data_IF_740716412215
#
_entry.id   IF_740716412215
#
_cell.length_a   1.000
_cell.length_b   1.000
_cell.length_c   1.000
_cell.angle_alpha   90.00
_cell.angle_beta   90.00
_cell.angle_gamma   90.00
#
_symmetry.space_group_name_H-M   'P 1'
#
loop_
_entity.id
_entity.type
_entity.pdbx_description
1 polymer ?
#
# COMPACT_ATOMS: atom_id res chain seq x y z
N UNK A 1 14.32 -36.15 59.22
CA UNK A 1 15.43 -35.95 58.53
C UNK A 1 14.88 -35.43 57.43
N UNK A 2 14.92 -33.98 56.36
CA UNK A 2 14.37 -34.02 55.55
C UNK A 2 15.06 -33.40 54.44
N UNK A 3 15.63 -33.90 53.70
CA UNK A 3 16.64 -33.51 52.29
C UNK A 3 16.23 -32.84 51.76
N UNK A 4 16.57 -31.25 51.69
CA UNK A 4 15.86 -30.84 50.63
C UNK A 4 16.78 -30.49 49.46
N UNK A 5 16.22 -30.70 48.37
CA UNK A 5 16.66 -31.09 46.86
C UNK A 5 16.68 -29.52 46.56
N UNK A 6 17.97 -29.11 46.40
CA UNK A 6 18.84 -28.12 45.58
C UNK A 6 18.02 -28.24 44.31
N UNK A 7 17.19 -27.60 43.38
CA UNK A 7 17.29 -27.36 42.07
C UNK A 7 18.24 -26.57 41.99
N UNK A 8 19.15 -26.99 41.59
CA UNK A 8 20.30 -25.94 40.41
C UNK A 8 19.47 -25.17 39.61
N UNK A 9 19.08 -24.03 40.06
CA UNK A 9 19.13 -22.75 38.59
C UNK A 9 20.32 -22.89 37.97
N UNK A 10 19.98 -23.32 36.50
CA UNK A 10 20.78 -23.57 35.29
C UNK A 10 20.86 -22.15 34.51
N UNK A 11 21.69 -21.03 34.90
CA UNK A 11 21.31 -19.75 34.14
C UNK A 11 21.76 -19.79 32.50
N UNK A 12 22.03 -19.13 31.46
CA UNK A 12 22.09 -19.25 30.37
C UNK A 12 22.93 -18.54 30.29
N UNK A 13 24.15 -18.89 29.08
CA UNK A 13 25.80 -18.73 29.21
C UNK A 13 25.55 -17.44 28.33
N UNK A 14 26.25 -17.11 28.74
CA UNK A 14 27.07 -15.33 27.46
C UNK A 14 27.48 -15.94 26.53
N UNK A 15 27.73 -17.11 26.03
CA UNK A 15 28.18 -17.38 24.49
C UNK A 15 26.78 -18.09 23.87
N UNK A 16 25.92 -18.48 24.28
CA UNK A 16 24.94 -19.14 23.98
C UNK A 16 23.88 -17.83 23.61
N UNK A 17 23.38 -17.38 24.81
CA UNK A 17 22.84 -15.57 24.31
C UNK A 17 23.49 -14.66 22.83
N UNK A 18 25.19 -15.14 22.93
CA UNK A 18 26.00 -14.16 21.74
C UNK A 18 25.49 -14.79 20.16
N UNK A 19 25.47 -16.40 20.29
CA UNK A 19 24.95 -17.06 19.06
C UNK A 19 23.95 -16.74 18.63
N UNK A 20 22.62 -16.81 19.68
CA UNK A 20 21.78 -16.08 18.90
C UNK A 20 20.72 -14.96 18.92
N UNK A 21 21.86 -14.24 19.22
CA UNK A 21 21.95 -12.66 18.60
C UNK A 21 22.44 -12.57 17.04
N UNK A 22 23.42 -13.56 17.18
CA UNK A 22 24.16 -13.86 15.90
C UNK A 22 23.28 -14.24 14.54
N UNK A 23 22.16 -15.12 14.71
CA UNK A 23 21.26 -15.58 14.14
C UNK A 23 20.05 -15.12 13.80
N UNK A 24 19.73 -14.38 15.17
CA UNK A 24 19.06 -13.63 14.51
C UNK A 24 19.08 -12.06 13.57
N UNK A 25 20.26 -11.71 13.64
CA UNK A 25 21.11 -10.50 13.22
C UNK A 25 21.11 -11.09 11.80
N UNK A 26 20.98 -12.54 11.57
CA UNK A 26 21.25 -12.77 10.35
C UNK A 26 19.93 -12.91 9.47
N UNK A 27 19.33 -13.68 10.10
CA UNK A 27 17.86 -13.75 9.54
C UNK A 27 16.88 -12.50 9.33
N UNK A 28 16.92 -11.15 10.26
CA UNK A 28 16.48 -10.07 10.48
C UNK A 28 16.97 -9.26 9.04
N UNK A 29 18.59 -9.35 8.94
CA UNK A 29 18.92 -8.57 7.24
C UNK A 29 18.22 -9.11 6.09
N UNK A 30 17.81 -10.27 6.07
CA UNK A 30 17.47 -11.00 5.10
C UNK A 30 15.70 -10.86 5.24
N UNK A 31 15.24 -11.28 6.23
CA UNK A 31 13.59 -11.05 6.22
C UNK A 31 13.44 -9.54 6.02
N UNK A 32 13.77 -8.89 6.56
CA UNK A 32 13.31 -7.23 6.73
C UNK A 32 13.17 -6.38 5.40
N UNK A 33 14.33 -6.42 4.54
CA UNK A 33 13.73 -6.17 3.16
C UNK A 33 13.16 -7.05 1.64
N UNK A 34 12.79 -8.35 2.07
CA UNK A 34 12.12 -9.21 1.50
C UNK A 34 10.15 -8.88 2.29
N UNK A 35 10.45 -8.32 3.79
CA UNK A 35 8.83 -7.89 3.88
C UNK A 35 8.61 -6.86 3.90
N UNK A 36 9.67 -5.71 3.40
CA UNK A 36 9.23 -4.65 3.40
C UNK A 36 8.48 -4.53 1.71
N UNK A 37 9.42 -5.33 0.71
CA UNK A 37 8.83 -5.42 -0.52
C UNK A 37 7.41 -6.13 -0.88
N UNK A 38 7.31 -7.10 -0.19
CA UNK A 38 5.77 -7.49 0.12
C UNK A 38 4.96 -6.39 0.47
N UNK A 39 5.16 -5.79 1.84
CA UNK A 39 4.18 -4.86 1.85
C UNK A 39 4.02 -3.86 0.61
N UNK A 40 4.94 -3.20 0.37
CA UNK A 40 4.77 -2.76 -1.36
C UNK A 40 4.06 -2.93 -2.07
N UNK A 41 4.45 -4.19 -2.49
CA UNK A 41 3.46 -4.71 -3.60
C UNK A 41 2.31 -5.01 -3.19
N UNK A 42 1.37 -5.49 -2.10
CA UNK A 42 0.57 -5.48 -1.38
C UNK A 42 -0.23 -3.89 -1.43
N UNK A 43 0.74 -2.98 -1.25
CA UNK A 43 -0.21 -1.81 -1.43
C UNK A 43 -0.13 -0.97 -2.87
N UNK A 44 0.41 -1.73 -3.93
CA UNK A 44 0.67 -0.91 -5.19
C UNK A 44 -0.64 -1.86 -5.68
N UNK A 45 -0.84 -3.27 -5.17
CA UNK A 45 -2.50 -4.12 -5.62
C UNK A 45 -3.34 -3.49 -4.94
N UNK A 46 -3.28 -3.16 -3.50
CA UNK A 46 -4.59 -2.22 -3.52
C UNK A 46 -5.19 -1.05 -4.30
N UNK A 47 -4.19 -0.07 -4.44
CA UNK A 47 -4.04 1.32 -5.30
C UNK A 47 -4.26 0.86 -6.90
N UNK A 48 -4.30 -0.53 -7.37
CA UNK A 48 -4.94 -0.78 -8.86
C UNK A 48 -6.42 -1.37 -8.75
N UNK A 49 -6.62 -2.08 -7.49
CA UNK A 49 -7.68 -2.11 -7.41
C UNK A 49 -9.01 -1.48 -6.91
N UNK A 50 -8.78 0.00 -6.31
CA UNK A 50 -9.66 1.13 -6.02
C UNK A 50 -9.48 1.80 -7.46
N UNK A 51 -8.37 1.55 -8.47
CA UNK A 51 -8.17 2.74 -9.96
C UNK A 51 -9.48 2.05 -10.40
N UNK A 52 -9.30 0.50 -10.75
CA UNK A 52 -10.12 -0.26 -11.14
C UNK A 52 -11.90 -0.41 -10.78
N UNK A 53 -12.34 -0.23 -9.31
CA UNK A 53 -13.20 0.37 -8.92
C UNK A 53 -13.93 1.76 -8.99
N UNK A 54 -13.63 2.42 -9.45
CA UNK A 54 -12.77 3.76 -9.93
C UNK A 54 -13.66 3.86 -11.21
N UNK A 55 -12.45 3.32 -12.52
CA UNK A 55 -13.33 3.16 -13.69
C UNK A 55 -14.84 2.35 -13.82
N UNK A 56 -14.98 1.55 -13.11
CA UNK A 56 -16.38 1.00 -12.71
C UNK A 56 -17.25 1.93 -12.85
N UNK A 57 -16.94 3.11 -11.76
CA UNK A 57 -18.00 3.23 -11.24
C UNK A 57 -18.54 4.81 -11.76
N UNK A 58 -17.32 5.38 -12.67
CA UNK A 58 -17.24 6.12 -13.87
C UNK A 58 -18.23 5.79 -15.10
N UNK A 59 -17.97 4.65 -15.43
CA UNK A 59 -18.83 4.00 -16.62
C UNK A 59 -20.13 4.15 -16.19
N UNK A 60 -20.70 3.60 -15.34
CA UNK A 60 -22.09 3.70 -14.51
C UNK A 60 -22.22 5.00 -14.65
N UNK A 61 -21.38 6.28 -13.93
CA UNK A 61 -22.34 7.48 -13.83
C UNK A 61 -22.10 8.33 -14.89
N UNK A 62 -20.98 7.83 -15.93
CA UNK A 62 -21.37 8.39 -17.25
C UNK A 62 -22.72 8.10 -17.94
N UNK A 63 -22.91 6.64 -17.97
CA UNK A 63 -24.20 6.29 -18.55
C UNK A 63 -25.67 7.33 -18.35
N UNK A 64 -25.29 7.72 -16.96
CA UNK A 64 -26.81 8.33 -16.01
C UNK A 64 -26.24 10.21 -16.79
N UNK A 65 -25.27 10.02 -16.60
CA UNK A 65 -24.94 11.84 -16.50
C UNK A 65 -24.90 12.42 -17.97
N UNK A 66 -23.96 11.31 -18.83
CA UNK A 66 -23.24 11.97 -20.15
C UNK A 66 -22.36 13.09 -20.05
N UNK A 67 -21.94 12.52 -18.50
CA UNK A 67 -20.19 13.14 -18.60
C UNK A 67 -19.32 12.36 -17.66
N UNK A 68 -17.98 12.10 -17.30
CA UNK A 68 -17.62 11.76 -15.91
C UNK A 68 -17.57 12.81 -14.67
N UNK A 69 -17.31 12.05 -13.67
CA UNK A 69 -17.76 13.04 -12.51
C UNK A 69 -16.41 13.20 -11.70
N UNK A 70 -16.54 14.17 -10.50
CA UNK A 70 -15.13 14.16 -9.65
C UNK A 70 -14.43 14.99 -10.46
N UNK A 71 -14.41 16.05 -11.00
CA UNK A 71 -13.49 16.84 -11.94
C UNK A 71 -12.45 17.36 -10.53
N UNK A 72 -11.43 17.47 -10.57
CA UNK A 72 -10.44 17.94 -9.76
C UNK A 72 -10.52 17.83 -8.23
N UNK A 73 -11.33 16.52 -8.18
CA UNK A 73 -10.91 15.83 -6.40
C UNK A 73 -10.14 15.25 -6.96
N UNK A 74 -9.37 15.66 -5.32
CA UNK A 74 -8.05 14.71 -4.57
C UNK A 74 -8.43 14.03 -3.30
N UNK A 75 -9.14 12.77 -3.27
CA UNK A 75 -9.59 11.79 -2.40
C UNK A 75 -7.99 10.95 -2.28
N UNK A 76 -7.74 11.19 -0.41
CA UNK A 76 -6.88 10.19 0.37
C UNK A 76 -7.61 9.74 1.29
N UNK A 77 -6.48 9.47 2.28
CA UNK A 77 -7.17 8.32 2.95
C UNK A 77 -8.38 9.12 3.98
N UNK A 78 -9.40 8.57 3.79
CA UNK A 78 -10.63 9.26 4.88
C UNK A 78 -11.77 9.96 3.81
N UNK A 79 -11.02 10.10 2.45
CA UNK A 79 -11.94 10.76 1.77
C UNK A 79 -12.75 9.92 0.99
N UNK A 80 -13.35 11.15 -0.05
CA UNK A 80 -14.52 10.11 -0.67
C UNK A 80 -14.18 10.73 -2.32
N UNK A 81 -14.42 10.00 -3.47
CA UNK A 81 -15.04 10.89 -4.71
C UNK A 81 -16.58 10.71 -4.79
N UNK A 82 -17.74 12.00 -4.23
CA UNK A 82 -18.35 11.84 -4.53
C UNK A 82 -19.57 11.81 -5.22
N UNK A 83 -19.38 12.12 -6.12
CA UNK A 83 -20.14 11.89 -8.09
C UNK A 83 -20.20 10.46 -8.16
N UNK A 84 -19.14 9.69 -8.13
CA UNK A 84 -19.25 8.24 -8.08
C UNK A 84 -19.46 7.21 -7.08
N UNK A 85 -19.66 7.93 -5.65
CA UNK A 85 -19.43 7.09 -4.75
C UNK A 85 -18.28 6.03 -4.11
N UNK A 86 -17.33 6.21 -4.68
CA UNK A 86 -16.10 5.31 -4.12
C UNK A 86 -15.63 6.00 -3.20
N UNK A 87 -15.36 4.98 -1.51
CA UNK A 87 -14.66 5.92 -0.58
C UNK A 87 -13.37 5.13 -0.60
N UNK A 88 -12.46 5.97 -0.13
CA UNK A 88 -10.77 5.59 0.37
C UNK A 88 -10.83 5.51 1.70
N UNK A 89 -9.89 3.74 2.15
CA UNK A 89 -9.68 3.78 3.39
C UNK A 89 -9.11 4.12 4.10
N UNK A 90 -9.21 4.35 5.65
CA UNK A 90 -8.28 5.09 6.44
C UNK A 90 -7.26 4.77 6.00
N UNK A 91 -6.59 3.44 6.13
CA UNK A 91 -5.28 2.65 6.11
C UNK A 91 -4.84 3.13 4.50
N UNK A 92 -5.03 3.82 3.63
CA UNK A 92 -4.94 3.74 2.17
C UNK A 92 -3.57 5.00 2.26
N UNK A 93 -2.47 4.58 1.51
CA UNK A 93 -1.20 5.55 1.80
C UNK A 93 -1.26 6.46 0.28
N UNK A 94 -2.11 5.33 -0.54
CA UNK A 94 -1.84 6.26 -1.99
C UNK A 94 -3.39 7.66 -1.91
N UNK A 95 -2.95 8.68 -2.46
CA UNK A 95 -3.73 9.87 -2.75
C UNK A 95 -4.13 9.76 -4.14
N UNK A 96 -5.66 9.47 -4.34
CA UNK A 96 -6.14 9.16 -5.80
C UNK A 96 -6.79 10.96 -6.57
N UNK A 97 -6.18 11.39 -7.14
CA UNK A 97 -6.45 12.77 -8.27
C UNK A 97 -7.16 12.51 -9.20
N UNK A 98 -8.47 12.82 -9.54
CA UNK A 98 -9.55 12.90 -10.57
C UNK A 98 -9.47 13.88 -11.62
N UNK A 99 -9.12 13.75 -12.72
CA UNK A 99 -9.49 14.55 -14.06
C UNK A 99 -10.30 14.17 -14.91
N UNK A 100 -11.58 14.80 -15.01
CA UNK A 100 -12.88 14.19 -15.81
C UNK A 100 -13.41 15.66 -16.85
N UNK A 101 -14.26 14.88 -17.82
CA UNK A 101 -14.74 15.81 -18.81
C UNK A 101 -15.52 15.14 -19.23
N UNK A 102 -16.34 15.56 -20.06
CA UNK A 102 -17.32 14.60 -20.64
C UNK A 102 -17.49 13.52 -21.54
N UNK A 103 -15.69 13.17 -21.84
CA UNK A 103 -15.64 12.00 -22.61
C UNK A 103 -14.46 11.27 -22.78
N UNK A 104 -13.68 11.96 -21.69
CA UNK A 104 -12.60 11.42 -21.02
C UNK A 104 -12.43 11.67 -19.51
N UNK A 105 -11.58 10.76 -18.90
CA UNK A 105 -11.11 10.84 -17.48
C UNK A 105 -9.76 9.99 -17.62
N UNK A 106 -9.19 11.06 -16.45
CA UNK A 106 -7.92 10.02 -15.56
C UNK A 106 -8.00 10.30 -14.64
N UNK A 107 -7.72 9.02 -13.87
CA UNK A 107 -7.37 9.09 -12.32
C UNK A 107 -5.71 8.80 -11.98
N UNK A 108 -5.15 9.30 -10.74
CA UNK A 108 -3.97 9.20 -11.09
C UNK A 108 -3.75 8.44 -9.59
N UNK A 109 -3.19 8.03 -9.14
CA UNK A 109 -2.74 7.46 -7.63
C UNK A 109 -1.31 7.80 -7.86
N UNK A 110 -1.14 8.26 -6.68
CA UNK A 110 0.51 8.75 -6.08
C UNK A 110 0.41 8.25 -4.81
N UNK A 111 1.60 7.60 -4.21
CA UNK A 111 2.48 7.34 -3.02
C UNK A 111 3.90 7.44 -2.76
N UNK A 112 4.06 7.79 -1.89
CA UNK A 112 5.74 7.69 -1.20
C UNK A 112 5.59 6.15 -0.68
N UNK A 113 6.58 5.21 -0.93
CA UNK A 113 6.45 3.98 -0.58
C UNK A 113 7.70 3.98 0.36
N UNK A 114 8.95 4.68 0.45
CA UNK A 114 10.14 4.48 0.70
C UNK A 114 10.96 5.57 1.71
N UNK A 115 10.13 6.84 1.65
CA UNK A 115 10.06 7.69 1.75
C UNK A 115 11.35 8.40 1.66
N UNK A 116 11.21 8.57 -0.13
CA UNK A 116 12.63 9.27 -0.87
C UNK A 116 11.82 10.72 -1.74
N UNK A 117 12.67 11.05 -2.67
CA UNK A 117 12.35 11.98 -3.33
C UNK A 117 11.06 11.89 -4.16
N UNK A 118 10.75 10.31 -4.53
CA UNK A 118 10.16 9.93 -6.07
C UNK A 118 9.13 9.41 -5.35
N UNK A 119 7.59 9.71 -5.79
CA UNK A 119 6.23 8.98 -5.82
C UNK A 119 6.22 7.79 -7.00
N UNK A 120 5.70 6.39 -6.11
CA UNK A 120 5.03 5.78 -7.08
C UNK A 120 3.81 6.08 -7.38
N UNK A 121 3.54 5.98 -8.80
CA UNK A 121 2.79 6.91 -9.98
C UNK A 121 1.77 5.81 -10.50
N UNK A 122 0.42 5.84 -10.15
CA UNK A 122 -0.62 4.47 -11.20
C UNK A 122 -1.66 5.29 -11.60
N UNK A 123 -1.81 5.10 -12.84
CA UNK A 123 -2.57 5.65 -14.02
C UNK A 123 -4.03 5.08 -14.58
N UNK A 124 -5.65 5.47 -14.21
CA UNK A 124 -6.08 4.82 -15.13
C UNK A 124 -6.63 5.53 -15.93
N UNK A 125 -7.28 5.18 -17.03
CA UNK A 125 -8.10 5.99 -18.14
C UNK A 125 -9.12 5.50 -18.69
N UNK A 126 -10.15 6.33 -19.20
CA UNK A 126 -12.00 6.04 -19.51
C UNK A 126 -11.50 4.62 -20.29
N UNK A 127 -10.52 4.09 -21.00
CA UNK A 127 -10.65 3.10 -21.78
C UNK A 127 -10.43 1.65 -20.92
N UNK A 128 -9.94 1.92 -19.58
CA UNK A 128 -9.61 0.91 -18.14
C UNK A 128 -7.97 0.62 -18.46
N UNK A 129 -7.25 1.37 -19.25
CA UNK A 129 -5.19 1.00 -19.62
C UNK A 129 -5.19 1.49 -17.88
N UNK A 130 -4.68 0.24 -17.51
CA UNK A 130 -3.86 0.73 -15.96
C UNK A 130 -2.33 1.34 -16.52
N UNK A 131 -1.96 2.24 -16.16
CA UNK A 131 -0.20 2.39 -16.45
C UNK A 131 0.58 2.66 -15.17
N UNK A 132 1.67 1.68 -14.64
CA UNK A 132 2.63 2.67 -13.92
C UNK A 132 3.30 3.35 -14.92
N UNK A 133 3.14 4.92 -14.03
CA UNK A 133 4.00 5.66 -15.11
C UNK A 133 4.93 6.25 -14.19
N UNK A 134 5.45 6.05 -12.96
CA UNK A 134 6.54 6.07 -12.26
C UNK A 134 6.49 5.30 -11.36
N UNK A 135 7.53 3.68 -11.34
CA UNK A 135 7.56 2.92 -10.94
C UNK A 135 9.02 2.64 -9.95
N UNK A 136 8.53 3.63 -8.28
CA UNK A 136 9.97 4.22 -8.01
C UNK A 136 10.20 2.97 -6.84
N UNK A 137 9.68 2.06 -6.43
CA UNK A 137 9.76 0.78 -5.66
C UNK A 137 10.65 0.40 -6.59
N UNK A 138 12.09 0.19 -6.28
CA UNK A 138 13.07 -0.57 -7.02
C UNK A 138 13.30 -2.42 -6.20
N UNK A 139 12.94 -3.49 -6.97
CA UNK A 139 13.13 -4.25 -7.08
C UNK A 139 14.17 -5.04 -6.42
#
# INVERSE_FOLDING_TARGET
MFTKFHNREKGFTLIELMIVVVIIGILAALAIPRFMQATTKSKQSEAKQLLKQIYTMQRTYRQANNTYGDDGVTAAANASFPAIGVEIMSTAIYSYTMAAAANTFTCTATANLDDDATDDVWTIDQNGNLLNTTNDVSA
#
